data_IF_493400453758
#
_entry.id   IF_493400453758
#
_cell.length_a   1.000
_cell.length_b   1.000
_cell.length_c   1.000
_cell.angle_alpha   90.00
_cell.angle_beta   90.00
_cell.angle_gamma   90.00
#
_symmetry.space_group_name_H-M   'P 1'
#
loop_
_entity.id
_entity.type
_entity.pdbx_description
1 polymer ?
#
# COMPACT_ATOMS: atom_id res chain seq x y z
N UNK A 1 -3.19 31.00 -27.60
CA UNK A 1 -2.99 30.28 -27.22
C UNK A 1 -2.89 29.63 -27.01
N UNK A 2 -3.35 29.60 -27.01
CA UNK A 2 -2.92 29.05 -26.61
C UNK A 2 -1.86 28.44 -25.70
N UNK A 3 -2.10 28.52 -25.88
CA UNK A 3 -1.93 27.35 -25.07
C UNK A 3 -1.37 26.82 -24.53
N UNK A 4 -0.82 27.41 -24.17
CA UNK A 4 0.04 27.37 -23.61
C UNK A 4 -0.64 26.37 -21.81
N UNK A 5 -1.51 27.20 -21.87
CA UNK A 5 -2.04 26.76 -21.06
C UNK A 5 -2.18 25.59 -20.03
N UNK A 6 -2.55 24.99 -20.80
CA UNK A 6 -2.58 23.70 -20.54
C UNK A 6 -1.28 22.88 -20.18
N UNK A 7 -0.54 23.57 -20.24
CA UNK A 7 0.87 23.08 -19.83
C UNK A 7 0.83 22.87 -18.80
N UNK A 8 0.46 23.58 -17.94
CA UNK A 8 0.75 23.33 -16.27
C UNK A 8 -0.03 22.89 -15.74
N UNK A 9 -1.47 22.42 -16.27
CA UNK A 9 -2.22 21.75 -15.61
C UNK A 9 -1.32 20.21 -15.24
N UNK A 10 -0.97 19.69 -16.31
CA UNK A 10 -0.16 18.70 -16.55
C UNK A 10 1.19 18.59 -15.45
N UNK A 11 1.39 19.26 -15.07
CA UNK A 11 2.75 19.53 -14.05
C UNK A 11 2.36 18.89 -13.44
N UNK A 12 1.30 19.16 -12.38
CA UNK A 12 0.62 18.95 -11.19
C UNK A 12 0.30 17.29 -11.14
N UNK A 13 -0.12 16.36 -12.22
CA UNK A 13 -0.25 15.74 -12.29
C UNK A 13 1.01 14.65 -11.81
N UNK A 14 2.10 14.96 -12.23
CA UNK A 14 2.67 14.26 -11.96
C UNK A 14 3.27 14.26 -10.28
N UNK A 15 2.76 14.83 -9.83
CA UNK A 15 2.79 15.43 -8.38
C UNK A 15 1.61 14.64 -7.71
N UNK A 16 0.86 14.09 -8.53
CA UNK A 16 -0.75 13.48 -7.42
C UNK A 16 -0.02 11.92 -6.92
N UNK A 17 -0.81 11.72 -5.95
CA UNK A 17 -0.68 10.77 -5.21
C UNK A 17 -1.45 9.48 -6.05
N UNK A 18 -1.41 8.21 -6.28
CA UNK A 18 -1.34 7.12 -6.93
C UNK A 18 -2.87 7.03 -6.31
N UNK A 19 -3.55 7.81 -6.63
CA UNK A 19 -5.13 7.79 -6.51
C UNK A 19 -5.74 6.67 -6.57
N UNK A 20 -6.39 5.33 -6.16
CA UNK A 20 -7.17 4.23 -6.50
C UNK A 20 -6.44 3.07 -6.26
N UNK A 21 -4.98 3.14 -5.82
CA UNK A 21 -4.46 2.16 -5.74
C UNK A 21 -4.88 1.18 -5.10
N UNK A 22 -5.10 -0.22 -5.75
CA UNK A 22 -6.19 -1.15 -4.84
C UNK A 22 -5.00 -1.43 -3.85
N UNK A 23 -3.72 -1.70 -3.27
CA UNK A 23 -3.56 -1.40 -1.88
C UNK A 23 -2.31 -0.56 -1.85
N UNK A 24 -1.99 -0.34 -0.88
CA UNK A 24 -0.60 0.72 -0.32
C UNK A 24 -0.20 0.34 0.88
N UNK A 25 1.03 0.09 1.16
CA UNK A 25 1.88 -0.03 2.06
C UNK A 25 2.51 1.21 2.08
N UNK A 26 2.60 1.56 3.91
CA UNK A 26 3.76 2.95 4.07
C UNK A 26 4.51 2.60 5.41
N UNK A 27 5.62 2.98 5.28
CA UNK A 27 6.85 2.55 6.09
C UNK A 27 5.97 3.79 7.53
N UNK A 28 5.41 4.44 7.95
CA UNK A 28 5.53 5.37 9.42
C UNK A 28 3.94 5.00 8.92
N UNK A 29 3.10 5.65 10.46
CA UNK A 29 1.81 5.51 10.87
C UNK A 29 1.57 6.74 9.77
N UNK A 30 -0.04 6.87 9.57
CA UNK A 30 -0.28 8.13 8.92
C UNK A 30 -0.46 8.39 7.67
N UNK A 31 0.14 7.15 7.14
CA UNK A 31 0.16 6.79 5.44
C UNK A 31 1.76 7.85 5.21
N UNK A 32 2.48 7.78 6.37
CA UNK A 32 3.78 8.98 6.12
C UNK A 32 5.01 7.67 5.45
N UNK A 33 6.19 8.17 4.99
CA UNK A 33 7.03 7.81 4.95
C UNK A 33 7.47 7.09 3.25
N UNK A 34 8.42 5.71 3.52
CA UNK A 34 8.33 5.53 1.99
C UNK A 34 7.10 4.52 1.97
N UNK A 35 6.74 4.16 0.41
CA UNK A 35 5.61 3.43 0.27
C UNK A 35 5.07 2.84 -0.93
N UNK A 36 4.68 1.73 -1.01
CA UNK A 36 4.62 0.95 -2.38
C UNK A 36 3.01 0.72 -2.87
N UNK A 37 2.69 0.91 -3.74
CA UNK A 37 1.93 0.78 -4.28
C UNK A 37 1.36 -0.70 -5.23
N UNK A 38 0.36 -1.52 -4.63
CA UNK A 38 0.21 -2.65 -5.57
C UNK A 38 -0.71 -2.79 -6.04
N UNK A 39 -0.70 -3.48 -7.12
CA UNK A 39 -1.56 -3.65 -8.59
C UNK A 39 -2.63 -4.81 -8.00
N UNK A 40 -3.83 -4.50 -8.76
CA UNK A 40 -4.86 -5.86 -8.63
C UNK A 40 -4.38 -6.75 -8.38
N UNK A 41 -4.87 -7.73 -7.60
CA UNK A 41 -4.00 -9.41 -7.13
C UNK A 41 -2.63 -9.64 -8.10
N UNK A 42 -1.64 -8.69 -7.08
CA UNK A 42 -0.26 -8.59 -7.15
C UNK A 42 0.20 -9.27 -5.94
N UNK A 43 0.89 -10.29 -5.80
CA UNK A 43 1.79 -10.99 -4.35
C UNK A 43 3.29 -10.53 -4.08
N UNK A 44 3.39 -10.06 -3.24
CA UNK A 44 5.08 -9.89 -2.84
C UNK A 44 5.45 -10.35 -1.88
N UNK A 45 5.92 -11.20 -2.51
CA UNK A 45 6.48 -12.71 -1.33
C UNK A 45 7.86 -11.59 -0.65
N UNK A 46 8.45 -10.73 -0.91
CA UNK A 46 9.16 -9.93 -0.04
C UNK A 46 9.21 -8.25 -0.28
N UNK A 47 9.18 -7.94 0.43
CA UNK A 47 9.27 -6.61 0.74
C UNK A 47 10.21 -5.77 0.40
N UNK A 48 11.23 -6.02 0.14
CA UNK A 48 12.59 -5.85 -0.07
C UNK A 48 12.91 -4.62 1.34
N UNK A 49 13.11 -2.94 1.17
CA UNK A 49 13.88 -1.89 2.22
C UNK A 49 12.20 -2.05 3.45
N UNK A 50 11.10 -2.20 3.07
CA UNK A 50 9.75 -1.94 3.47
C UNK A 50 9.93 -3.50 4.36
N UNK A 51 10.48 -4.57 4.57
CA UNK A 51 10.35 -5.49 5.44
C UNK A 51 10.38 -5.14 6.85
N UNK A 52 9.23 -5.71 7.66
CA UNK A 52 9.35 -5.47 8.79
C UNK A 52 9.19 -3.95 9.37
N UNK A 53 8.70 -3.37 8.37
CA UNK A 53 8.40 -1.72 8.81
C UNK A 53 7.45 -1.04 8.73
N UNK A 54 6.51 -1.63 7.88
CA UNK A 54 5.24 -1.24 7.39
C UNK A 54 4.09 -0.85 8.29
N UNK A 55 3.88 0.84 8.81
CA UNK A 55 3.26 0.99 10.39
C UNK A 55 1.93 1.39 9.94
N UNK A 56 1.68 1.46 8.46
CA UNK A 56 0.06 2.25 7.85
C UNK A 56 -0.13 1.77 6.97
N UNK A 57 -1.62 0.90 6.19
CA UNK A 57 -2.09 0.48 5.07
C UNK A 57 -2.95 1.22 4.44
N UNK A 58 -3.31 1.10 3.29
CA UNK A 58 -4.47 1.41 2.77
C UNK A 58 -5.51 0.13 1.71
N UNK A 59 -6.17 -0.04 1.79
CA UNK A 59 -6.87 -1.04 1.08
C UNK A 59 -8.20 -0.65 0.11
N UNK A 60 -8.23 -0.85 -1.29
CA UNK A 60 -9.35 -0.08 -2.05
C UNK A 60 -10.43 -1.06 -1.74
N UNK A 61 -11.61 -0.68 -2.24
CA UNK A 61 -13.26 -1.07 -2.54
C UNK A 61 -12.59 -1.93 -3.49
N UNK A 62 -13.61 -3.53 -2.64
CA UNK A 62 -13.20 -4.54 -3.63
C UNK A 62 -12.27 -5.50 -3.44
N UNK A 63 -11.37 -4.65 -2.49
CA UNK A 63 -9.88 -5.64 -2.57
C UNK A 63 -9.74 -5.88 -0.90
N UNK A 64 -8.90 -6.83 -0.74
CA UNK A 64 -8.73 -7.48 0.56
C UNK A 64 -6.98 -7.39 0.60
N UNK A 65 -6.43 -6.60 1.61
CA UNK A 65 -5.03 -7.54 1.55
C UNK A 65 -4.79 -8.32 2.89
N UNK A 66 -3.84 -9.59 2.22
CA UNK A 66 -3.66 -10.32 3.01
C UNK A 66 -2.10 -10.45 3.70
N UNK A 67 -2.33 -10.22 4.89
CA UNK A 67 -0.82 -10.16 5.04
C UNK A 67 0.15 -11.35 5.97
N UNK A 68 1.26 -11.55 5.88
CA UNK A 68 1.85 -12.21 6.52
C UNK A 68 3.34 -11.81 7.11
N UNK A 69 3.31 -12.41 8.35
CA UNK A 69 4.74 -11.96 9.48
C UNK A 69 5.80 -12.67 8.73
N UNK A 70 6.06 -13.77 7.88
CA UNK A 70 7.44 -14.20 7.65
C UNK A 70 7.29 -13.98 6.02
N UNK A 71 8.34 -13.70 5.42
CA UNK A 71 8.80 -13.48 3.78
C UNK A 71 8.22 -15.13 3.24
N UNK A 72 7.54 -14.91 1.51
CA UNK A 72 7.35 -16.17 1.02
C UNK A 72 5.56 -16.48 1.97
N UNK A 73 5.16 -15.94 2.44
CA UNK A 73 3.17 -16.12 2.55
C UNK A 73 3.63 -16.89 3.62
N UNK A 74 4.29 -16.81 4.84
CA UNK A 74 4.61 -17.73 5.56
C UNK A 74 4.23 -17.33 7.12
N UNK A 75 4.10 -17.76 8.12
CA UNK A 75 3.95 -17.50 9.44
C UNK A 75 2.34 -16.42 9.71
N UNK A 76 2.34 -16.20 11.24
CA UNK A 76 0.78 -15.75 11.10
C UNK A 76 0.65 -14.97 10.05
N UNK A 77 -0.89 -14.47 9.93
CA UNK A 77 -1.79 -13.84 8.58
C UNK A 77 -2.81 -13.16 9.50
N UNK A 78 -2.59 -11.96 8.74
CA UNK A 78 -4.11 -11.10 9.11
C UNK A 78 -4.46 -10.52 7.38
N UNK A 79 -5.73 -10.23 7.47
CA UNK A 79 -6.55 -9.80 6.43
C UNK A 79 -7.14 -8.37 6.85
N UNK A 80 -6.72 -7.49 5.60
CA UNK A 80 -6.97 -6.13 5.98
C UNK A 80 -8.34 -5.83 4.83
N UNK A 81 -9.40 -5.72 5.05
CA UNK A 81 -10.46 -5.46 4.28
C UNK A 81 -10.55 -3.60 3.45
N UNK A 82 -11.34 -3.35 3.34
CA UNK A 82 -11.37 -1.91 2.23
C UNK A 82 -11.58 -0.72 3.31
N UNK A 83 -10.62 0.20 3.79
CA UNK A 83 -10.17 0.75 4.55
C UNK A 83 -9.38 1.53 4.18
N UNK A 84 -8.69 2.47 5.18
CA UNK A 84 -7.49 3.04 5.39
C UNK A 84 -7.25 2.88 7.26
N UNK A 85 -5.64 2.38 7.16
CA UNK A 85 -5.35 2.03 8.26
C UNK A 85 -4.29 2.88 9.03
N UNK A 86 -4.22 3.60 9.48
CA UNK A 86 -3.54 4.58 9.84
C UNK A 86 -2.36 4.26 11.11
N UNK A 87 -3.27 3.35 11.40
CA UNK A 87 -1.96 2.46 12.67
C UNK A 87 -2.33 0.64 12.53
N UNK A 88 -1.92 -0.41 12.96
CA UNK A 88 -1.78 -1.29 12.53
C UNK A 88 -2.39 -1.61 13.61
N UNK A 89 -2.88 -3.02 13.62
CA UNK A 89 -3.52 -3.49 15.33
C UNK A 89 -2.43 -4.29 16.20
N UNK A 90 -2.35 -4.41 17.14
CA UNK A 90 -1.45 -5.34 17.44
C UNK A 90 -0.71 -6.22 17.64
N UNK A 91 0.42 -6.35 17.55
CA UNK A 91 1.45 -7.28 17.00
C UNK A 91 1.89 -7.46 15.61
N UNK A 92 1.10 -6.31 14.93
CA UNK A 92 1.33 -6.04 13.27
C UNK A 92 2.33 -4.96 12.65
N UNK A 93 2.75 -4.24 13.66
CA UNK A 93 3.13 -2.79 13.61
C UNK A 93 4.58 -3.42 13.31
N UNK A 94 5.55 -3.02 12.11
CA UNK A 94 6.73 -3.35 11.82
C UNK A 94 6.66 -4.75 11.87
N UNK A 95 5.70 -5.58 11.22
CA UNK A 95 5.66 -7.33 11.66
C UNK A 95 5.70 -7.87 10.04
N UNK A 96 4.73 -7.21 9.35
CA UNK A 96 4.71 -7.51 7.66
C UNK A 96 5.62 -7.91 6.69
N UNK A 97 5.86 -8.74 6.32
CA UNK A 97 7.27 -9.48 5.21
C UNK A 97 6.81 -10.01 4.27
N UNK A 98 5.37 -10.39 3.94
CA UNK A 98 5.27 -10.91 2.77
C UNK A 98 3.67 -10.59 2.76
N UNK A 99 2.97 -10.40 1.54
CA UNK A 99 1.30 -9.99 1.21
C UNK A 99 0.79 -10.13 -0.02
N UNK A 100 -0.56 -10.35 0.13
CA UNK A 100 -1.24 -10.66 -1.23
C UNK A 100 -2.11 -9.10 -1.53
N UNK A 101 -2.35 -8.40 -2.53
CA UNK A 101 -3.96 -7.68 -2.64
C UNK A 101 -4.76 -8.16 -3.88
N UNK A 102 -5.60 -9.02 -3.18
CA UNK A 102 -7.11 -9.60 -3.73
C UNK A 102 -7.69 -8.78 -3.81
N UNK A 103 -8.26 -8.67 -5.49
CA UNK A 103 -9.20 -7.63 -5.71
C UNK A 103 -10.55 -8.25 -6.16
N UNK A 104 -11.38 -8.00 -6.86
CA UNK A 104 -12.49 -8.58 -7.21
C UNK A 104 -12.82 -8.14 -8.49
#
# INVERSE_FOLDING_TARGET
>A
MRGAVLTLAFANFAAAPVAGAPCEVFEHKYFAGESVAIERNQSLPRLGRLNDRISSVKVASQCLMVAFADEEYRGITTTFGPGEYATLPDGWDDQISSLHCNCR
#
